data_IF_229220018839
#
_entry.id   IF_229220018839
#
_cell.length_a   1.000
_cell.length_b   1.000
_cell.length_c   1.000
_cell.angle_alpha   90.00
_cell.angle_beta   90.00
_cell.angle_gamma   90.00
#
_symmetry.space_group_name_H-M   'P 1'
#
loop_
_entity.id
_entity.type
_entity.pdbx_description
1 polymer ?
#
# COMPACT_ATOMS: atom_id res chain seq x y z
N UNK A 1 -14.40 13.21 3.88
CA UNK A 1 -15.93 11.92 3.64
C UNK A 1 -15.27 11.17 2.46
N UNK A 2 -15.26 10.00 2.47
CA UNK A 2 -15.26 9.31 1.56
C UNK A 2 -16.03 8.50 1.03
N UNK A 3 -16.11 8.58 -0.48
CA UNK A 3 -16.76 8.68 -1.75
C UNK A 3 -16.82 7.73 -2.96
N UNK A 4 -17.36 7.02 -3.21
CA UNK A 4 -17.15 5.87 -3.96
C UNK A 4 -17.91 5.85 -5.54
N UNK A 5 -17.14 5.98 -6.93
CA UNK A 5 -17.86 6.90 -7.61
C UNK A 5 -18.02 5.09 -8.74
N UNK A 6 -18.86 5.49 -9.37
CA UNK A 6 -19.72 4.65 -10.62
C UNK A 6 -18.10 4.01 -11.77
N UNK A 7 -17.11 4.39 -11.35
CA UNK A 7 -15.79 4.13 -12.59
C UNK A 7 -15.30 3.22 -11.54
N UNK A 8 -15.19 2.54 -10.60
CA UNK A 8 -14.78 1.93 -9.37
C UNK A 8 -13.01 2.48 -8.58
N UNK A 9 -13.89 4.74 -8.33
CA UNK A 9 -12.51 5.48 -7.88
C UNK A 9 -13.25 5.25 -6.83
N UNK A 10 -12.57 5.38 -5.62
CA UNK A 10 -12.67 5.64 -4.15
C UNK A 10 -11.77 7.50 -4.13
N UNK A 11 -12.45 8.09 -3.48
CA UNK A 11 -12.22 9.47 -3.50
C UNK A 11 -12.47 10.21 -1.69
N UNK A 12 -11.55 10.69 -1.77
CA UNK A 12 -11.44 11.08 -0.23
C UNK A 12 -11.84 13.33 -0.35
N UNK A 13 -13.08 13.44 0.17
CA UNK A 13 -13.11 14.42 -0.08
C UNK A 13 -12.94 15.32 1.70
N UNK A 14 -12.61 16.72 1.40
CA UNK A 14 -12.71 17.60 2.60
C UNK A 14 -13.69 17.99 2.95
N UNK A 15 -14.08 18.89 4.02
CA UNK A 15 -15.38 19.80 4.58
C UNK A 15 -15.74 20.39 3.97
N UNK A 16 -14.95 20.98 2.79
CA UNK A 16 -15.45 21.90 1.62
C UNK A 16 -15.82 21.21 0.41
N UNK A 17 -15.89 19.74 0.02
CA UNK A 17 -16.35 18.77 -0.73
C UNK A 17 -14.93 18.88 -1.82
N UNK A 18 -13.57 19.25 -1.24
CA UNK A 18 -12.41 18.86 -2.73
C UNK A 18 -12.44 18.24 -2.11
N UNK A 19 -11.68 17.20 -3.75
CA UNK A 19 -11.16 16.42 -3.39
C UNK A 19 -9.78 16.48 -2.94
N UNK A 20 -9.41 15.32 -2.00
CA UNK A 20 -8.05 15.95 -1.04
C UNK A 20 -7.25 14.12 -1.74
N UNK A 21 -7.54 13.38 -2.04
CA UNK A 21 -6.94 12.20 -2.43
C UNK A 21 -7.90 11.39 -3.67
N UNK A 22 -7.44 10.36 -4.01
CA UNK A 22 -8.21 9.59 -5.15
C UNK A 22 -7.28 8.25 -5.16
N UNK A 23 -8.07 6.98 -5.59
CA UNK A 23 -7.28 5.99 -5.92
C UNK A 23 -7.03 6.07 -7.69
N UNK A 24 -6.49 5.35 -8.02
CA UNK A 24 -5.95 5.40 -9.49
C UNK A 24 -7.13 4.87 -9.92
N UNK A 25 -7.74 5.31 -11.30
CA UNK A 25 -8.41 4.60 -11.93
C UNK A 25 -7.86 3.51 -12.96
N UNK A 26 -8.39 2.84 -13.21
CA UNK A 26 -8.04 1.69 -13.93
C UNK A 26 -9.38 1.41 -15.29
N UNK A 27 -10.02 2.61 -15.66
CA UNK A 27 -10.68 3.00 -16.88
C UNK A 27 -12.21 2.30 -16.35
N UNK A 28 -13.28 2.34 -17.29
CA UNK A 28 -14.48 1.62 -16.88
C UNK A 28 -14.57 0.63 -16.79
N UNK A 29 -15.06 0.39 -15.04
CA UNK A 29 -15.47 -0.51 -14.86
C UNK A 29 -16.74 -0.71 -14.95
N UNK A 30 -17.16 -2.34 -14.83
CA UNK A 30 -18.87 -2.44 -14.71
C UNK A 30 -19.20 -2.87 -13.47
N UNK A 31 -20.03 -2.05 -12.68
CA UNK A 31 -20.69 -2.39 -11.30
C UNK A 31 -19.62 -2.77 -10.33
N UNK A 32 -18.57 -1.91 -10.10
CA UNK A 32 -17.53 -1.76 -8.75
C UNK A 32 -17.99 -2.02 -7.64
N UNK A 33 -17.58 -2.70 -6.68
CA UNK A 33 -17.70 -2.58 -5.08
C UNK A 33 -16.81 -2.34 -4.51
N UNK A 34 -16.74 -1.58 -3.32
CA UNK A 34 -15.67 -1.63 -2.31
C UNK A 34 -15.93 -2.55 -1.03
N UNK A 35 -15.17 -2.72 -0.89
CA UNK A 35 -15.28 -3.97 0.58
C UNK A 35 -13.88 -3.53 1.51
N UNK A 36 -14.05 -3.55 2.40
CA UNK A 36 -13.51 -4.09 3.58
C UNK A 36 -13.06 -5.51 4.19
N UNK A 37 -12.34 -6.40 3.89
CA UNK A 37 -12.25 -7.86 4.09
C UNK A 37 -11.75 -8.04 5.23
N UNK A 38 -12.12 -9.07 6.13
CA UNK A 38 -11.89 -9.05 7.75
C UNK A 38 -10.11 -9.72 7.88
N UNK A 39 -9.48 -9.53 6.67
CA UNK A 39 -7.97 -9.26 7.02
C UNK A 39 -7.48 -8.09 7.14
N UNK A 40 -8.05 -6.97 7.38
CA UNK A 40 -7.77 -5.40 7.26
C UNK A 40 -7.44 -5.25 5.87
N UNK A 41 -8.02 -5.96 5.00
CA UNK A 41 -7.53 -5.55 3.22
C UNK A 41 -8.76 -4.75 2.62
N UNK A 42 -8.71 -3.41 2.38
CA UNK A 42 -10.02 -2.50 1.58
C UNK A 42 -9.06 -2.97 0.39
N UNK A 43 -10.44 -3.52 -0.59
CA UNK A 43 -10.54 -4.08 -1.61
C UNK A 43 -11.90 -3.27 -2.92
N UNK A 44 -10.98 -3.05 -4.04
CA UNK A 44 -12.35 -2.42 -5.21
C UNK A 44 -12.23 -3.86 -5.76
N UNK A 45 -13.41 -4.22 -6.53
CA UNK A 45 -13.92 -5.87 -7.12
C UNK A 45 -14.26 -5.08 -8.17
N UNK A 46 -14.66 -6.06 -9.15
CA UNK A 46 -15.66 -5.70 -10.70
C UNK A 46 -16.91 -6.73 -10.55
N UNK A 47 -17.65 -6.54 -11.22
CA UNK A 47 -18.83 -7.32 -11.11
C UNK A 47 -18.27 -9.24 -10.95
N UNK A 48 -17.33 -9.57 -11.43
CA UNK A 48 -16.79 -10.67 -11.64
C UNK A 48 -15.69 -11.09 -10.42
N UNK A 49 -15.83 -10.26 -9.32
CA UNK A 49 -15.17 -10.49 -8.05
C UNK A 49 -13.74 -10.36 -8.31
N UNK A 50 -13.24 -9.95 -9.93
CA UNK A 50 -11.98 -9.94 -10.10
C UNK A 50 -10.79 -8.56 -9.14
N UNK A 51 -9.83 -8.28 -8.10
CA UNK A 51 -9.66 -7.13 -7.65
C UNK A 51 -8.87 -6.09 -8.41
N UNK A 52 -9.75 -4.94 -7.92
CA UNK A 52 -8.76 -4.09 -8.75
C UNK A 52 -7.51 -3.24 -8.35
N UNK A 53 -7.88 -2.96 -6.75
CA UNK A 53 -7.22 -2.19 -6.10
C UNK A 53 -6.96 -2.96 -4.57
N UNK A 54 -5.89 -3.18 -4.12
CA UNK A 54 -5.88 -3.36 -2.70
C UNK A 54 -5.16 -2.44 -2.23
N UNK A 55 -5.42 -2.32 -0.35
CA UNK A 55 -5.02 -1.32 0.48
C UNK A 55 -3.63 -2.11 0.77
N UNK A 56 -3.54 -3.52 0.72
CA UNK A 56 -2.40 -4.27 0.88
C UNK A 56 -1.28 -4.09 -0.15
N UNK A 57 -1.45 -2.92 -1.24
CA UNK A 57 -0.22 -3.14 -2.17
C UNK A 57 0.03 -1.68 -1.78
N UNK A 58 -0.28 -0.68 -1.07
CA UNK A 58 0.09 0.41 -0.95
C UNK A 58 0.44 0.59 0.83
N UNK A 59 0.88 -0.31 1.32
CA UNK A 59 1.60 -0.40 3.20
C UNK A 59 1.43 0.84 3.13
N UNK A 60 1.10 1.16 5.26
CA UNK A 60 1.94 2.39 5.54
C UNK A 60 3.29 2.02 6.74
N UNK A 61 2.97 2.33 7.92
CA UNK A 61 4.12 1.68 9.15
C UNK A 61 3.81 0.43 9.44
N UNK A 62 2.94 -0.17 9.21
CA UNK A 62 2.22 -1.88 9.95
C UNK A 62 2.33 -2.75 8.48
N UNK A 63 3.25 -4.00 8.40
CA UNK A 63 2.69 -5.41 8.20
C UNK A 63 1.68 -6.11 8.45
N UNK A 64 0.07 -5.97 8.04
CA UNK A 64 -0.76 -6.96 8.27
C UNK A 64 -0.37 -8.48 8.20
N UNK A 65 -1.02 -9.25 8.81
CA UNK A 65 -0.98 -11.00 7.80
C UNK A 65 -1.79 -10.84 6.78
N UNK A 66 -1.18 -11.37 5.66
CA UNK A 66 -1.38 -11.75 4.36
C UNK A 66 -0.74 -10.58 3.87
N UNK A 67 -0.65 -9.29 4.20
CA UNK A 67 -0.07 -8.15 3.08
C UNK A 67 1.89 -9.17 2.92
N UNK A 68 2.07 -8.24 1.68
CA UNK A 68 3.00 -8.66 0.94
C UNK A 68 3.94 -7.36 0.95
N UNK A 69 5.12 -7.50 1.52
CA UNK A 69 6.45 -6.44 1.88
C UNK A 69 7.79 -7.10 0.81
N UNK A 70 7.90 -6.01 0.04
CA UNK A 70 9.53 -6.43 -0.87
C UNK A 70 8.57 -6.32 -2.37
N UNK A 71 9.57 -6.87 -3.72
CA UNK A 71 9.32 -6.86 -4.79
C UNK A 71 8.69 -7.71 -5.31
N UNK A 72 7.84 -7.11 -6.12
CA UNK A 72 6.78 -7.92 -7.23
C UNK A 72 7.60 -7.98 -8.24
N UNK A 73 8.84 -8.89 -8.73
CA UNK A 73 9.47 -9.51 -9.70
C UNK A 73 8.98 -9.70 -10.81
N UNK A 74 7.35 -9.48 -11.05
CA UNK A 74 6.63 -9.31 -12.78
C UNK A 74 6.69 -7.85 -13.00
N UNK A 75 6.04 -7.11 -12.15
CA UNK A 75 5.82 -5.67 -12.29
C UNK A 75 6.94 -4.82 -11.82
N UNK A 76 7.76 -4.97 -11.06
CA UNK A 76 9.18 -3.48 -10.70
C UNK A 76 7.88 -3.37 -9.17
N UNK A 77 7.51 -3.64 -8.83
CA UNK A 77 6.63 -2.43 -7.90
C UNK A 77 6.91 -3.14 -6.53
N UNK A 78 7.96 -2.06 -5.73
CA UNK A 78 8.43 -1.99 -4.67
C UNK A 78 7.27 -1.80 -3.93
N UNK A 79 6.89 -2.59 -2.66
CA UNK A 79 6.25 -2.77 -1.16
C UNK A 79 7.14 -2.40 -0.36
N UNK A 80 7.07 -1.27 0.38
CA UNK A 80 8.32 -0.94 1.32
C UNK A 80 6.74 -0.61 2.61
N UNK A 81 7.45 -0.51 3.58
CA UNK A 81 6.85 0.15 4.85
C UNK A 81 7.74 1.63 5.17
N UNK A 82 6.96 2.23 5.43
CA UNK A 82 7.64 3.97 6.10
C UNK A 82 7.41 4.27 7.45
N UNK A 83 7.92 5.06 7.75
CA UNK A 83 7.48 5.07 9.37
C UNK A 83 6.72 6.74 9.45
N UNK A 84 5.71 7.04 10.05
CA UNK A 84 4.92 8.45 10.89
C UNK A 84 6.69 9.16 11.21
N UNK A 85 6.26 10.04 10.87
CA UNK A 85 7.28 11.42 11.70
C UNK A 85 6.98 11.66 12.80
N UNK A 86 6.20 11.02 13.61
CA UNK A 86 5.57 11.17 14.82
C UNK A 86 4.39 10.23 15.22
N UNK A 87 4.38 10.05 16.51
CA UNK A 87 3.06 9.64 16.87
C UNK A 87 2.06 10.39 16.73
N UNK A 88 1.61 11.58 16.61
CA UNK A 88 0.72 12.44 16.29
C UNK A 88 0.76 12.50 14.86
N UNK A 89 1.56 12.40 14.20
CA UNK A 89 2.15 12.90 12.49
C UNK A 89 2.02 11.64 11.90
N UNK A 90 1.21 11.61 11.07
CA UNK A 90 1.01 10.21 10.17
C UNK A 90 1.52 10.10 8.93
N UNK A 91 1.70 11.46 8.73
CA UNK A 91 3.03 11.74 7.31
C UNK A 91 4.28 11.06 7.39
N UNK A 92 4.84 10.79 6.10
CA UNK A 92 5.81 9.92 5.76
C UNK A 92 6.54 10.37 5.97
N UNK A 93 7.89 9.63 6.81
CA UNK A 93 9.14 9.97 7.41
C UNK A 93 9.87 9.27 6.35
N UNK A 94 11.49 9.62 6.80
CA UNK A 94 12.87 9.06 6.18
C UNK A 94 12.57 7.63 5.90
N UNK A 95 12.31 6.90 7.51
CA UNK A 95 12.88 5.49 8.01
C UNK A 95 11.64 4.62 6.81
N UNK A 96 12.25 3.65 6.44
CA UNK A 96 11.66 2.79 5.69
C UNK A 96 11.87 0.95 5.85
N UNK A 97 11.76 0.47 5.65
CA UNK A 97 11.39 -1.22 5.86
C UNK A 97 11.69 -1.82 4.27
N UNK A 98 12.74 -2.13 3.64
CA UNK A 98 12.09 -2.77 2.81
C UNK A 98 12.79 -4.12 2.03
N UNK A 99 12.75 -4.84 1.11
CA UNK A 99 13.58 -6.05 0.67
C UNK A 99 14.16 -5.30 -0.56
N UNK A 100 15.50 -5.59 -0.22
CA UNK A 100 16.63 -5.91 -1.44
C UNK A 100 16.66 -6.94 -2.29
N UNK A 101 17.14 -7.30 -3.54
CA UNK A 101 16.67 -8.27 -4.58
C UNK A 101 18.33 -8.68 -4.62
N UNK A 102 19.31 -7.68 -4.25
CA UNK A 102 20.77 -8.37 -4.72
C UNK A 102 20.85 -8.80 -4.16
N UNK A 103 21.13 -10.32 -4.46
CA UNK A 103 21.38 -11.75 -3.99
C UNK A 103 20.47 -12.30 -2.88
N UNK A 104 20.44 -12.80 -1.94
CA UNK A 104 19.64 -13.06 -1.01
C UNK A 104 18.70 -12.61 -0.54
N UNK A 105 17.00 -12.60 -0.85
CA UNK A 105 15.99 -11.98 0.10
C UNK A 105 16.28 -11.31 1.21
N UNK A 106 16.37 -9.76 1.90
CA UNK A 106 17.12 -9.67 2.98
C UNK A 106 16.40 -8.25 2.99
N UNK A 107 15.70 -8.08 4.72
CA UNK A 107 15.01 -6.99 4.87
C UNK A 107 15.66 -5.68 5.73
N UNK A 108 15.90 -4.87 4.61
CA UNK A 108 16.81 -3.25 5.19
C UNK A 108 15.75 -2.16 6.43
N UNK A 109 16.05 -1.51 7.47
CA UNK A 109 15.60 -0.62 7.78
C UNK A 109 17.16 0.84 7.49
N UNK A 110 16.23 1.76 6.31
CA UNK A 110 17.11 2.37 5.91
C UNK A 110 16.35 3.79 6.52
N UNK A 111 17.29 4.56 6.57
CA UNK A 111 17.41 6.17 7.07
C UNK A 111 17.64 7.08 5.44
N UNK A 112 16.25 7.69 5.29
CA UNK A 112 16.34 8.05 3.88
C UNK A 112 17.84 6.89 2.65
N UNK A 113 18.95 7.77 2.37
CA UNK A 113 20.03 6.80 1.83
C UNK A 113 20.40 5.80 2.39
N UNK A 114 20.56 6.15 3.78
CA UNK A 114 21.63 5.48 4.98
C UNK A 114 20.70 4.14 5.54
N UNK A 115 21.81 2.63 5.09
CA UNK A 115 21.54 1.60 5.68
C UNK A 115 21.66 1.68 7.64
N UNK A 116 20.41 1.36 8.14
CA UNK A 116 20.73 1.59 9.44
C UNK A 116 20.68 0.11 10.15
N UNK A 117 20.02 -0.76 9.39
CA UNK A 117 20.05 -2.31 10.13
C UNK A 117 19.83 -2.88 9.06
N UNK A 118 20.30 -4.56 9.31
CA UNK A 118 19.95 -5.06 8.04
C UNK A 118 19.58 -6.72 8.37
N UNK A 119 18.78 -7.62 9.04
CA UNK A 119 18.40 -8.56 9.25
C UNK A 119 19.50 -9.82 8.70
N UNK A 120 19.93 -9.49 7.74
CA UNK A 120 20.28 -10.72 6.92
C UNK A 120 19.69 -11.32 6.31
N UNK A 121 19.97 -12.40 5.50
CA UNK A 121 19.90 -13.54 4.76
C UNK A 121 18.40 -14.38 5.30
N UNK A 122 17.50 -14.81 4.86
CA UNK A 122 16.89 -15.55 4.96
C UNK A 122 17.59 -17.05 5.11
N UNK A 123 17.17 -17.85 6.07
CA UNK A 123 17.91 -19.18 6.03
C UNK A 123 16.84 -19.99 5.74
N UNK A 124 15.39 -20.12 5.44
CA UNK A 124 14.13 -20.87 5.64
C UNK A 124 13.46 -21.66 6.89
#
# INVERSE_FOLDING_TARGET
MLNFKRQGLLTLQNGSSRVIWSSNATGRVQNPTAQLLDSGNLVVRDATANYLRQSFEYPGDIALPGMKVGIDLKTGFHRSLWSWKSRNDPSRDEFTCTFHPRGFLQIFIMNGSFERYRAGPQNG
#
